data_IF_531389774429
#
_entry.id   IF_531389774429
#
_cell.length_a   1.000
_cell.length_b   1.000
_cell.length_c   1.000
_cell.angle_alpha   90.00
_cell.angle_beta   90.00
_cell.angle_gamma   90.00
#
_symmetry.space_group_name_H-M   'P 1'
#
loop_
_entity.id
_entity.type
_entity.pdbx_description
1 polymer ?
#
# COMPACT_ATOMS: atom_id res chain seq x y z
N UNK A 1 -43.61 -9.86 -22.18
CA UNK A 1 -43.64 -8.41 -21.04
C UNK A 1 -42.41 -8.50 -19.99
N UNK A 2 -41.11 -8.17 -20.27
CA UNK A 2 -40.11 -8.40 -19.34
C UNK A 2 -39.99 -7.19 -18.37
N UNK A 3 -39.83 -7.99 -16.77
CA UNK A 3 -40.24 -7.52 -16.37
C UNK A 3 -38.30 -6.98 -15.93
N UNK A 4 -38.32 -5.01 -15.80
CA UNK A 4 -37.06 -4.37 -16.27
C UNK A 4 -36.95 -3.87 -14.66
N UNK A 5 -36.43 -5.13 -13.93
CA UNK A 5 -35.95 -4.82 -12.92
C UNK A 5 -34.28 -5.22 -12.97
N UNK A 6 -33.26 -3.50 -13.68
CA UNK A 6 -32.41 -3.81 -13.82
C UNK A 6 -31.59 -3.11 -12.32
N UNK A 7 -30.85 -3.84 -11.69
CA UNK A 7 -30.41 -3.27 -10.35
C UNK A 7 -28.76 -2.98 -10.64
N UNK A 8 -28.29 -2.16 -10.04
CA UNK A 8 -26.70 -2.01 -10.18
C UNK A 8 -26.13 -3.05 -9.66
N UNK A 9 -26.48 -4.27 -8.78
CA UNK A 9 -25.73 -5.22 -8.28
C UNK A 9 -26.45 -6.26 -9.74
N UNK A 10 -27.01 -6.51 -10.50
CA UNK A 10 -27.29 -7.82 -11.72
C UNK A 10 -26.23 -6.84 -12.72
N UNK A 11 -26.42 -5.65 -13.37
CA UNK A 11 -25.38 -4.97 -13.75
C UNK A 11 -24.14 -5.29 -13.29
N UNK A 12 -23.73 -5.19 -12.02
CA UNK A 12 -22.58 -5.36 -11.67
C UNK A 12 -22.01 -6.84 -12.07
N UNK A 13 -22.74 -8.45 -11.57
CA UNK A 13 -22.68 -9.17 -11.46
C UNK A 13 -22.46 -9.95 -13.09
N UNK A 14 -23.54 -8.85 -14.33
CA UNK A 14 -23.19 -9.32 -15.87
C UNK A 14 -21.84 -8.61 -16.45
N UNK A 15 -21.20 -7.83 -15.65
CA UNK A 15 -19.97 -6.95 -16.35
C UNK A 15 -18.71 -7.82 -15.73
N UNK A 16 -19.39 -8.37 -14.26
CA UNK A 16 -17.87 -9.43 -13.69
C UNK A 16 -18.18 -11.04 -14.62
N UNK A 17 -19.26 -11.11 -14.99
CA UNK A 17 -19.35 -12.79 -15.61
C UNK A 17 -18.50 -12.36 -16.98
N UNK A 18 -18.96 -11.35 -17.92
CA UNK A 18 -17.93 -10.86 -19.40
C UNK A 18 -16.16 -10.91 -19.10
N UNK A 19 -16.20 -10.65 -17.71
CA UNK A 19 -14.41 -10.51 -17.76
C UNK A 19 -13.83 -11.56 -17.13
N UNK A 20 -13.62 -12.46 -18.15
CA UNK A 20 -12.72 -13.72 -17.57
C UNK A 20 -12.14 -13.70 -16.33
N UNK A 21 -12.91 -14.81 -15.67
CA UNK A 21 -12.43 -14.93 -14.38
C UNK A 21 -11.44 -14.19 -13.28
N UNK A 22 -12.13 -13.60 -12.76
CA UNK A 22 -11.37 -12.85 -11.64
C UNK A 22 -10.98 -13.53 -10.65
N UNK A 23 -9.48 -13.75 -10.53
CA UNK A 23 -9.38 -15.06 -9.40
C UNK A 23 -10.19 -14.73 -8.44
N UNK A 24 -10.85 -15.31 -7.09
CA UNK A 24 -11.27 -14.99 -5.76
C UNK A 24 -10.09 -14.23 -5.38
N UNK A 25 -10.29 -13.01 -5.07
CA UNK A 25 -8.78 -12.31 -3.85
C UNK A 25 -9.49 -12.40 -2.79
N UNK A 26 -10.63 -12.66 -2.33
CA UNK A 26 -11.17 -12.28 -1.19
C UNK A 26 -9.96 -12.32 0.10
N UNK A 27 -9.71 -13.82 -0.03
CA UNK A 27 -9.23 -14.18 0.66
C UNK A 27 -7.29 -13.52 1.12
N UNK A 28 -7.05 -13.24 -0.19
CA UNK A 28 -5.79 -12.12 -0.18
C UNK A 28 -6.05 -11.22 0.29
N UNK A 29 -7.56 -10.17 0.10
CA UNK A 29 -8.21 -9.47 0.61
C UNK A 29 -7.98 -9.17 2.36
N UNK A 30 -8.30 -9.69 2.74
CA UNK A 30 -8.59 -10.17 4.31
C UNK A 30 -7.03 -10.74 4.71
N UNK A 31 -6.38 -10.77 3.96
CA UNK A 31 -4.83 -10.93 4.64
C UNK A 31 -4.05 -9.70 4.50
N UNK A 32 -4.39 -8.99 3.65
CA UNK A 32 -3.51 -7.98 3.61
C UNK A 32 -4.38 -6.94 4.53
N UNK A 33 -5.12 -6.72 5.21
CA UNK A 33 -5.95 -5.76 5.79
C UNK A 33 -5.48 -6.29 7.36
N UNK A 34 -5.34 -7.40 7.31
CA UNK A 34 -5.14 -8.02 8.79
C UNK A 34 -3.18 -7.56 8.99
N UNK A 35 -2.64 -7.45 8.33
CA UNK A 35 -1.29 -7.04 8.78
C UNK A 35 -0.86 -5.81 9.44
N UNK A 36 -0.25 -6.11 10.29
CA UNK A 36 0.03 -4.61 11.12
C UNK A 36 1.44 -3.60 10.38
N UNK A 37 0.30 -2.70 9.55
CA UNK A 37 0.41 -1.50 9.22
C UNK A 37 0.07 -0.49 9.30
N UNK A 38 0.31 0.91 9.27
CA UNK A 38 -0.29 1.82 8.78
C UNK A 38 -1.17 1.93 7.72
N UNK A 39 -2.38 2.29 7.46
CA UNK A 39 -2.91 2.28 6.75
C UNK A 39 -2.74 3.19 5.33
N UNK A 40 -2.36 4.00 4.85
CA UNK A 40 -1.55 4.25 3.76
C UNK A 40 -0.39 3.05 3.47
N UNK A 41 -0.04 2.33 4.14
CA UNK A 41 0.56 1.45 3.96
C UNK A 41 -0.09 -0.02 3.24
N UNK A 42 -1.14 -0.12 3.76
CA UNK A 42 -1.75 -1.31 3.89
C UNK A 42 -2.44 -0.36 2.32
N UNK A 43 -3.12 0.79 2.11
CA UNK A 43 -3.71 1.16 1.07
C UNK A 43 -2.25 0.70 -0.39
N UNK A 44 -1.24 1.58 -0.32
CA UNK A 44 0.08 1.28 -0.73
C UNK A 44 -0.11 -0.19 -1.59
N UNK A 45 0.07 -1.30 -0.49
CA UNK A 45 0.21 -2.81 -1.21
C UNK A 45 -1.21 -3.03 -1.98
N UNK A 46 -2.54 -2.70 -1.47
CA UNK A 46 -3.42 -2.62 -2.54
C UNK A 46 -3.52 -1.71 -3.66
N UNK A 47 -2.86 -0.86 -3.80
CA UNK A 47 -2.40 -0.34 -5.63
C UNK A 47 -1.32 -1.34 -6.07
N UNK A 48 -0.26 -1.77 -5.42
CA UNK A 48 0.56 -3.10 -5.96
C UNK A 48 -0.20 -3.70 -6.46
N UNK A 49 -0.95 -4.33 -5.41
CA UNK A 49 -1.68 -6.19 -6.28
C UNK A 49 -2.69 -5.72 -7.21
N UNK A 50 -3.01 -4.43 -6.90
CA UNK A 50 -3.90 -3.80 -8.23
C UNK A 50 -3.12 -3.42 -9.50
N UNK A 51 -1.87 -3.52 -9.03
CA UNK A 51 -1.19 -3.27 -10.45
C UNK A 51 -1.10 -1.44 -11.12
N UNK A 52 -1.43 -0.64 -9.90
CA UNK A 52 -2.14 0.82 -10.26
C UNK A 52 -1.47 1.56 -9.74
N UNK A 53 -0.06 1.66 -8.78
CA UNK A 53 1.48 2.57 -8.99
C UNK A 53 1.84 2.89 -10.29
N UNK A 54 2.39 4.11 -10.17
CA UNK A 54 2.83 4.72 -11.06
C UNK A 54 4.33 4.73 -11.98
N UNK A 55 4.65 3.28 -11.53
CA UNK A 55 5.99 3.03 -12.57
C UNK A 55 6.45 4.03 -13.43
N UNK A 56 7.49 4.46 -14.42
CA UNK A 56 8.28 4.65 -15.34
C UNK A 56 7.52 3.71 -16.82
N UNK A 57 7.37 2.61 -16.58
CA UNK A 57 6.52 1.81 -17.13
C UNK A 57 5.05 2.37 -17.69
N UNK A 58 4.29 2.63 -16.82
CA UNK A 58 3.18 2.69 -16.50
C UNK A 58 3.00 4.50 -17.00
N UNK A 59 4.18 5.36 -16.71
CA UNK A 59 4.29 6.67 -17.09
C UNK A 59 4.10 6.69 -18.84
N UNK A 60 5.25 6.15 -19.26
CA UNK A 60 5.74 5.88 -20.61
C UNK A 60 4.32 5.12 -21.37
N UNK A 61 3.59 4.10 -20.44
CA UNK A 61 2.66 3.59 -21.83
C UNK A 61 1.37 4.54 -21.60
N UNK A 62 1.53 5.52 -20.83
CA UNK A 62 -0.14 6.22 -20.54
C UNK A 62 0.62 7.66 -21.24
N UNK A 63 1.58 7.72 -22.21
CA UNK A 63 2.20 9.44 -22.84
C UNK A 63 2.45 10.10 -21.11
N UNK A 64 3.10 9.82 -20.16
CA UNK A 64 2.80 10.68 -18.77
C UNK A 64 4.63 11.38 -18.88
N UNK A 65 5.33 10.38 -19.50
CA UNK A 65 7.27 10.47 -19.17
C UNK A 65 7.65 9.78 -20.89
N UNK A 66 8.68 10.40 -20.87
CA UNK A 66 9.37 10.20 -21.95
C UNK A 66 10.26 8.87 -22.09
N UNK A 67 10.68 8.24 -20.71
CA UNK A 67 11.43 6.43 -20.74
C UNK A 67 10.57 5.92 -19.89
N UNK A 68 10.69 4.86 -19.91
CA UNK A 68 9.64 3.14 -18.89
C UNK A 68 11.55 2.63 -18.59
N UNK A 69 12.86 3.53 -18.82
CA UNK A 69 13.60 3.13 -18.16
C UNK A 69 13.75 3.81 -16.05
N UNK A 70 14.21 2.09 -15.57
CA UNK A 70 14.48 2.81 -14.02
C UNK A 70 15.27 4.13 -14.20
N UNK A 71 15.69 5.31 -13.30
CA UNK A 71 16.73 6.39 -13.29
C UNK A 71 17.68 5.53 -12.37
N UNK A 72 17.59 5.01 -11.43
CA UNK A 72 18.38 4.39 -10.17
C UNK A 72 19.51 3.52 -11.49
N UNK A 73 19.51 2.78 -11.85
CA UNK A 73 19.95 1.33 -11.92
C UNK A 73 20.18 1.43 -13.85
N UNK A 74 19.36 2.16 -14.16
CA UNK A 74 19.15 1.49 -15.91
C UNK A 74 19.34 1.12 -16.30
N UNK A 75 18.86 -0.33 -15.91
CA UNK A 75 19.01 -1.52 -16.29
C UNK A 75 17.69 -2.16 -16.88
N UNK A 76 17.12 -1.23 -16.85
CA UNK A 76 15.67 -2.18 -17.72
C UNK A 76 14.39 -1.52 -17.25
N UNK A 77 13.45 -1.74 -18.18
CA UNK A 77 12.02 -1.54 -17.72
C UNK A 77 11.86 -1.30 -16.38
N UNK A 78 10.98 -0.49 -15.40
CA UNK A 78 10.78 0.13 -14.09
C UNK A 78 9.58 -0.06 -14.08
N UNK A 79 9.25 -1.83 -13.85
CA UNK A 79 8.01 -2.50 -13.94
C UNK A 79 8.14 -2.39 -11.87
N UNK A 80 6.65 -3.02 -11.60
CA UNK A 80 7.05 -2.85 -10.25
C UNK A 80 7.63 -4.00 -9.38
N UNK A 81 7.92 -5.25 -9.89
CA UNK A 81 8.75 -6.27 -9.43
C UNK A 81 10.17 -5.69 -9.00
N UNK A 82 10.63 -5.12 -10.53
CA UNK A 82 11.83 -4.03 -10.90
C UNK A 82 12.33 -3.04 -9.45
N UNK A 83 10.99 -2.74 -9.25
CA UNK A 83 11.50 -1.10 -8.44
C UNK A 83 11.13 -1.78 -6.82
N UNK A 84 10.52 -2.94 -6.56
CA UNK A 84 10.07 -3.54 -5.13
C UNK A 84 10.77 -4.28 -4.83
N UNK A 85 11.52 -5.13 -5.96
CA UNK A 85 11.95 -6.57 -5.88
C UNK A 85 13.39 -7.04 -6.69
N UNK A 86 13.80 -6.43 -7.57
CA UNK A 86 14.58 -7.00 -8.79
C UNK A 86 15.97 -6.06 -8.94
N UNK A 87 15.57 -4.65 -8.54
CA UNK A 87 16.81 -3.92 -8.28
C UNK A 87 17.93 -4.09 -8.13
N UNK A 88 19.24 -3.39 -8.67
CA UNK A 88 20.19 -3.93 -7.98
C UNK A 88 20.37 -3.02 -6.89
N UNK A 89 20.09 -1.94 -6.94
CA UNK A 89 20.28 -0.68 -6.17
C UNK A 89 20.00 -0.99 -4.97
N UNK A 90 18.80 -1.45 -4.61
CA UNK A 90 18.26 -2.39 -3.02
C UNK A 90 18.47 -3.87 -2.74
N UNK A 91 19.02 -4.55 -3.69
CA UNK A 91 19.39 -5.67 -3.43
C UNK A 91 20.49 -6.22 -2.05
N UNK A 92 21.49 -4.89 -1.87
CA UNK A 92 22.38 -5.21 -0.82
C UNK A 92 21.48 -4.90 0.32
N UNK A 93 20.19 -4.19 0.23
CA UNK A 93 19.31 -4.24 1.62
C UNK A 93 18.68 -4.89 1.94
N UNK A 94 18.11 -5.84 0.75
CA UNK A 94 17.21 -7.16 0.77
C UNK A 94 17.97 -8.13 1.40
N UNK A 95 18.87 -8.74 0.66
CA UNK A 95 20.03 -9.46 1.29
C UNK A 95 20.19 -9.95 2.73
N UNK A 96 20.26 -7.86 3.36
CA UNK A 96 20.18 -7.97 5.28
C UNK A 96 19.31 -8.13 5.76
N UNK A 97 17.55 -7.70 5.31
CA UNK A 97 16.31 -8.23 5.45
C UNK A 97 15.70 -9.22 5.30
N UNK A 98 16.08 -9.81 4.11
CA UNK A 98 15.56 -11.50 3.90
C UNK A 98 16.05 -12.04 4.54
N UNK A 99 15.00 -13.06 5.63
CA UNK A 99 15.84 -14.12 6.25
C UNK A 99 16.13 -15.06 5.11
N UNK A 100 17.60 -16.09 5.37
CA UNK A 100 18.37 -16.69 4.49
C UNK A 100 17.30 -17.74 3.70
N UNK A 101 16.17 -18.16 4.67
CA UNK A 101 15.66 -19.62 4.30
C UNK A 101 14.40 -18.81 3.21
N UNK A 102 13.91 -17.36 3.29
CA UNK A 102 12.62 -17.10 1.80
C UNK A 102 13.64 -16.65 1.23
N UNK A 103 15.24 -16.43 0.86
CA UNK A 103 15.90 -15.48 -0.29
C UNK A 103 15.22 -16.08 -1.53
N UNK A 104 15.50 -17.92 -1.89
CA UNK A 104 15.12 -18.42 -2.78
C UNK A 104 13.55 -18.09 -3.47
N UNK A 105 12.76 -17.93 -2.45
CA UNK A 105 11.48 -17.64 -2.85
C UNK A 105 11.01 -16.68 -2.76
N UNK A 106 11.56 -15.71 -2.10
CA UNK A 106 11.44 -14.42 -2.52
C UNK A 106 11.70 -13.46 -3.88
N UNK A 107 12.83 -14.03 -4.39
CA UNK A 107 13.31 -13.78 -5.71
C UNK A 107 12.37 -14.64 -6.94
N UNK A 108 12.18 -15.11 -6.71
CA UNK A 108 11.76 -16.23 -7.81
C UNK A 108 9.70 -16.27 -7.78
N UNK A 109 8.95 -15.60 -6.85
CA UNK A 109 7.85 -15.40 -7.14
C UNK A 109 6.84 -14.53 -8.17
N UNK A 110 5.67 -14.93 -8.43
CA UNK A 110 4.96 -13.53 -9.70
C UNK A 110 4.14 -12.59 -8.05
N UNK A 111 4.41 -11.53 -9.14
CA UNK A 111 3.73 -10.50 -8.17
C UNK A 111 3.12 -10.32 -7.21
N UNK A 112 1.82 -11.55 -7.26
CA UNK A 112 0.43 -11.28 -6.30
C UNK A 112 1.32 -12.24 -5.25
N UNK A 113 1.66 -13.77 -5.93
CA UNK A 113 2.07 -14.68 -5.42
C UNK A 113 3.40 -14.31 -4.41
N UNK A 114 4.53 -13.65 -4.38
CA UNK A 114 5.72 -12.77 -3.78
C UNK A 114 4.65 -11.92 -2.69
N UNK A 115 3.73 -10.82 -2.64
CA UNK A 115 3.09 -10.15 -1.69
C UNK A 115 2.33 -11.05 -0.73
N UNK A 116 1.48 -12.10 -1.41
CA UNK A 116 0.93 -13.01 -0.38
C UNK A 116 1.33 -13.66 0.31
N UNK A 117 3.28 -14.25 -0.48
CA UNK A 117 3.30 -15.27 0.41
C UNK A 117 4.44 -14.64 1.88
N UNK A 118 4.68 -13.26 1.58
CA UNK A 118 5.38 -12.96 2.61
C UNK A 118 4.97 -11.92 3.60
N UNK A 119 3.26 -11.90 3.08
CA UNK A 119 1.87 -10.97 3.91
C UNK A 119 1.46 -12.22 4.75
N UNK A 120 1.07 -13.88 4.57
CA UNK A 120 0.57 -15.06 4.98
C UNK A 120 1.91 -15.39 6.05
N UNK A 121 2.66 -14.93 5.82
CA UNK A 121 4.03 -15.65 7.01
C UNK A 121 3.30 -14.79 8.25
N UNK A 122 3.63 -16.05 9.62
CA UNK A 122 3.27 -15.98 11.09
C UNK A 122 4.56 -15.46 11.30
N UNK A 123 5.77 -15.72 11.04
CA UNK A 123 7.52 -16.04 11.54
C UNK A 123 7.75 -14.82 12.25
N UNK A 124 8.03 -14.61 13.18
CA UNK A 124 9.00 -13.49 13.41
C UNK A 124 10.12 -13.26 12.72
N UNK A 125 10.52 -12.09 12.40
CA UNK A 125 11.97 -11.69 12.14
C UNK A 125 12.33 -10.49 12.91
N UNK A 126 13.88 -10.69 13.46
CA UNK A 126 14.08 -9.54 14.69
C UNK A 126 13.28 -9.66 15.77
N UNK A 127 12.43 -8.61 15.94
CA UNK A 127 11.64 -8.22 16.83
C UNK A 127 10.25 -8.17 16.98
N UNK A 128 9.54 -8.40 15.51
CA UNK A 128 8.25 -8.20 15.40
C UNK A 128 8.30 -8.84 13.86
N UNK A 129 6.75 -9.16 13.75
CA UNK A 129 6.54 -10.31 12.38
C UNK A 129 6.99 -9.97 11.14
N UNK A 130 7.65 -11.15 10.45
CA UNK A 130 8.16 -11.08 9.17
C UNK A 130 7.28 -10.07 8.31
N UNK A 131 5.79 -9.98 7.90
CA UNK A 131 5.16 -9.35 7.50
C UNK A 131 4.75 -8.29 7.42
N UNK A 132 4.83 -7.51 8.77
CA UNK A 132 4.93 -6.15 9.43
C UNK A 132 6.31 -5.52 8.48
N UNK A 133 7.83 -6.13 8.98
CA UNK A 133 8.61 -5.87 8.06
C UNK A 133 8.65 -5.76 6.52
N UNK A 134 8.16 -6.66 6.17
CA UNK A 134 8.15 -6.77 4.63
C UNK A 134 6.89 -5.83 3.94
N UNK A 135 6.11 -5.62 4.73
CA UNK A 135 5.19 -4.58 4.46
C UNK A 135 5.65 -3.30 4.25
N UNK A 136 6.59 -2.65 5.56
CA UNK A 136 7.36 -1.73 5.45
C UNK A 136 8.42 -1.58 4.79
N UNK A 137 8.90 -2.67 4.60
CA UNK A 137 10.14 -2.92 3.54
C UNK A 137 10.01 -1.77 2.55
N UNK A 138 8.69 -2.98 1.35
CA UNK A 138 8.04 -2.61 0.43
C UNK A 138 7.85 -0.71 0.45
N UNK A 139 7.36 -0.64 1.23
CA UNK A 139 6.64 0.95 1.03
C UNK A 139 7.91 2.03 1.60
N UNK A 140 8.82 1.45 2.15
CA UNK A 140 10.34 2.65 2.27
C UNK A 140 10.97 2.64 0.65
N UNK A 141 11.27 1.10 0.03
CA UNK A 141 11.70 1.06 -0.82
C UNK A 141 10.98 2.12 -2.48
N UNK A 142 9.43 1.87 -2.58
CA UNK A 142 8.67 2.89 -2.69
C UNK A 142 8.93 4.44 -2.75
N UNK A 143 9.10 4.85 -1.48
CA UNK A 143 9.44 5.97 -0.90
C UNK A 143 10.98 6.18 -1.52
N UNK A 144 11.69 5.84 -1.28
CA UNK A 144 13.19 5.80 -1.63
C UNK A 144 13.56 6.25 -3.16
N UNK A 145 12.69 5.18 -4.05
CA UNK A 145 12.31 5.54 -5.82
C UNK A 145 11.62 6.92 -5.84
N UNK A 146 10.62 7.06 -5.40
CA UNK A 146 10.24 8.78 -5.65
C UNK A 146 10.98 9.40 -5.11
N UNK A 147 11.82 9.71 -3.56
CA UNK A 147 12.33 10.64 -3.62
C UNK A 147 13.42 10.86 -4.38
N UNK A 148 14.48 9.77 -4.78
CA UNK A 148 15.39 9.77 -5.94
C UNK A 148 14.90 10.72 -7.64
N UNK A 149 13.43 10.14 -7.86
CA UNK A 149 12.93 11.19 -8.70
C UNK A 149 12.62 12.52 -8.33
N UNK A 150 12.26 12.97 -7.59
CA UNK A 150 11.75 14.04 -6.85
C UNK A 150 13.02 14.99 -6.14
N UNK A 151 14.73 14.59 -6.71
CA UNK A 151 15.02 15.25 -6.25
C UNK A 151 15.17 15.18 -4.47
N UNK A 152 15.16 14.51 -3.98
CA UNK A 152 14.93 14.56 -2.28
C UNK A 152 16.00 13.41 -1.86
N UNK A 153 17.24 14.00 -2.22
CA UNK A 153 18.40 13.04 -2.08
C UNK A 153 18.34 12.78 -0.23
N UNK A 154 18.35 11.60 0.42
CA UNK A 154 18.25 10.70 1.19
C UNK A 154 19.46 10.14 1.49
N UNK A 155 20.03 10.31 2.28
CA UNK A 155 21.54 9.28 2.80
C UNK A 155 20.95 8.20 2.42
N UNK A 156 21.73 7.00 1.93
CA UNK A 156 21.57 5.56 1.50
C UNK A 156 21.69 4.52 2.98
N UNK A 157 23.08 5.67 3.86
CA UNK A 157 23.34 4.91 5.09
C UNK A 157 21.97 3.80 6.41
N UNK A 158 22.36 2.85 6.79
CA UNK A 158 21.41 2.63 7.52
C UNK A 158 19.91 2.26 7.02
N UNK A 159 19.69 2.48 5.98
CA UNK A 159 18.50 1.68 5.31
C UNK A 159 17.95 0.62 6.10
N UNK A 160 18.44 -0.52 6.11
CA UNK A 160 17.89 -1.68 6.61
C UNK A 160 17.75 -1.19 8.40
N UNK A 161 18.82 -0.69 9.14
CA UNK A 161 18.18 -0.68 10.07
C UNK A 161 17.20 0.13 10.91
N UNK A 162 16.91 1.27 9.90
CA UNK A 162 16.09 2.12 9.96
C UNK A 162 14.76 1.11 9.53
N UNK A 163 14.66 0.47 8.62
CA UNK A 163 13.10 -0.02 8.48
C UNK A 163 12.95 -0.98 9.66
N UNK A 164 13.82 -1.68 10.36
CA UNK A 164 13.80 -2.83 11.55
C UNK A 164 13.27 -1.79 12.54
N UNK A 165 13.92 -0.72 12.81
CA UNK A 165 13.73 0.25 13.89
C UNK A 165 12.04 0.94 13.68
N UNK A 166 11.61 0.85 12.63
CA UNK A 166 10.28 1.66 12.43
C UNK A 166 9.61 0.15 12.77
N UNK A 167 9.39 -0.52 11.77
CA UNK A 167 8.54 -2.02 11.78
C UNK A 167 8.82 -2.21 13.25
N UNK A 168 9.44 -2.69 13.79
CA UNK A 168 9.86 -2.56 15.36
C UNK A 168 8.44 -2.23 16.78
N UNK A 169 9.16 -0.46 16.53
CA UNK A 169 8.56 0.78 16.56
C UNK A 169 6.71 0.87 16.30
N UNK A 170 6.52 0.15 15.06
CA UNK A 170 4.90 0.46 14.70
C UNK A 170 4.40 -0.95 15.27
N UNK A 171 4.86 -1.87 15.70
CA UNK A 171 4.32 -3.03 16.22
C UNK A 171 4.43 -2.92 17.45
N UNK A 172 5.22 -2.69 18.55
CA UNK A 172 4.91 -2.19 19.50
C UNK A 172 3.77 -1.47 19.92
N UNK A 173 4.03 -0.11 19.22
CA UNK A 173 2.61 0.62 19.56
C UNK A 173 1.03 0.23 18.77
N UNK A 174 1.33 -0.58 17.79
CA UNK A 174 0.27 -1.52 17.89
C UNK A 174 -0.25 -2.31 19.05
N UNK A 175 0.68 -3.19 19.62
CA UNK A 175 0.44 -3.96 20.54
C UNK A 175 0.02 -3.17 21.96
N UNK A 176 0.56 -1.86 22.30
CA UNK A 176 -0.17 -1.07 23.16
C UNK A 176 -1.49 -0.72 23.07
N UNK A 177 -1.05 -0.09 21.71
CA UNK A 177 -3.12 0.67 21.33
C UNK A 177 -3.51 -1.09 21.40
N UNK A 178 -3.85 -1.94 21.43
CA UNK A 178 -4.51 -3.42 21.57
C UNK A 178 -4.62 -3.41 23.36
N UNK A 179 -3.73 -3.29 23.90
CA UNK A 179 -3.75 -3.72 25.17
C UNK A 179 -4.63 -2.74 25.79
N UNK A 180 -4.01 -1.39 25.48
CA UNK A 180 -4.97 -0.35 26.24
C UNK A 180 -6.37 -0.26 25.37
N UNK A 181 -6.88 -1.09 24.59
CA UNK A 181 -8.39 -0.72 24.19
C UNK A 181 -8.76 -1.56 25.92
N UNK A 182 -8.95 -0.63 26.90
CA UNK A 182 -10.02 -1.11 27.79
C UNK A 182 -11.38 -1.36 26.58
N UNK A 183 -11.89 -2.28 27.28
CA UNK A 183 -13.60 -2.65 26.90
C UNK A 183 -14.55 -1.23 27.06
N UNK A 184 -14.34 -0.31 26.82
CA UNK A 184 -15.03 1.14 26.65
C UNK A 184 -16.14 0.63 25.40
N UNK A 185 -17.60 -0.09 25.99
CA UNK A 185 -18.22 -0.15 25.65
C UNK A 185 -18.61 1.23 24.27
N UNK A 186 -18.74 0.98 22.76
CA UNK A 186 -19.21 1.80 22.14
C UNK A 186 -19.91 2.72 23.17
N UNK A 187 -19.58 3.99 22.93
CA UNK A 187 -20.54 5.17 23.77
C UNK A 187 -20.92 6.14 22.05
N UNK A 188 -22.08 6.23 22.32
CA UNK A 188 -22.78 6.92 21.21
C UNK A 188 -22.51 8.59 21.67
N UNK A 189 -21.94 9.31 21.50
CA UNK A 189 -21.56 10.62 21.77
C UNK A 189 -22.50 11.58 20.64
N UNK A 190 -23.00 12.69 21.06
CA UNK A 190 -23.73 13.66 20.15
C UNK A 190 -22.40 14.27 20.17
N UNK A 191 -21.61 14.42 18.89
CA UNK A 191 -20.86 15.05 17.97
C UNK A 191 -21.71 16.17 17.58
N UNK A 192 -21.82 17.65 18.20
CA UNK A 192 -22.40 18.84 18.09
C UNK A 192 -20.84 19.68 17.50
N UNK A 193 -20.80 20.75 16.76
CA UNK A 193 -20.09 21.29 16.06
C UNK A 193 -19.29 22.61 17.26
N UNK A 194 -18.11 22.75 17.64
CA UNK A 194 -17.90 23.52 18.16
C UNK A 194 -17.07 24.57 17.30
N UNK A 195 -16.90 25.78 17.56
CA UNK A 195 -15.89 26.65 17.03
C UNK A 195 -14.74 26.30 17.49
N UNK A 196 -13.46 26.18 16.87
CA UNK A 196 -12.31 26.39 17.47
C UNK A 196 -11.57 27.59 18.29
N UNK A 197 -10.86 27.51 19.12
CA UNK A 197 -9.94 27.92 20.45
C UNK A 197 -10.00 29.89 19.25
N UNK A 198 -9.58 30.49 20.47
CA UNK A 198 -9.07 31.52 20.01
C UNK A 198 -7.74 31.56 19.47
N UNK A 199 -7.13 31.89 18.30
CA UNK A 199 -6.09 31.76 18.03
C UNK A 199 -6.09 30.33 16.66
N UNK A 200 -6.69 29.45 17.15
CA UNK A 200 -6.69 28.28 16.42
C UNK A 200 -7.68 28.14 15.15
N UNK A 201 -7.20 27.98 13.98
CA UNK A 201 -7.81 27.83 12.61
C UNK A 201 -8.32 26.73 12.41
N UNK A 202 -9.13 26.19 11.90
CA UNK A 202 -9.64 25.18 11.43
C UNK A 202 -10.45 24.74 10.19
N UNK A 203 -9.45 23.91 9.82
CA UNK A 203 -10.13 23.72 7.64
C UNK A 203 -11.22 22.90 7.78
N UNK A 204 -11.84 22.85 6.63
CA UNK A 204 -12.51 21.92 6.87
C UNK A 204 -12.50 21.54 4.88
N UNK A 205 -12.12 20.42 5.08
CA UNK A 205 -12.71 19.39 3.30
C UNK A 205 -13.43 18.64 3.31
N UNK A 206 -14.05 19.21 2.33
CA UNK A 206 -15.48 18.09 1.55
C UNK A 206 -14.61 17.13 0.43
N UNK A 207 -15.46 16.11 0.05
CA UNK A 207 -15.80 15.64 -1.12
C UNK A 207 -17.17 15.50 -1.67
N UNK A 208 -17.24 15.93 -2.82
CA UNK A 208 -17.86 15.40 -3.51
C UNK A 208 -18.05 14.85 -5.20
N UNK A 209 -18.77 13.59 -5.17
CA UNK A 209 -19.06 12.76 -6.29
C UNK A 209 -20.45 13.02 -6.96
N UNK A 210 -20.47 13.13 -8.46
CA UNK A 210 -21.45 13.07 -9.18
C UNK A 210 -21.79 11.16 -9.67
N UNK A 211 -22.10 10.77 -8.98
CA UNK A 211 -22.55 9.13 -9.48
C UNK A 211 -21.45 8.14 -8.71
N UNK A 212 -21.59 7.08 -9.46
CA UNK A 212 -21.15 5.87 -9.21
C UNK A 212 -20.70 5.04 -10.64
N UNK A 213 -19.76 4.79 -11.24
CA UNK A 213 -18.89 5.83 -11.63
C UNK A 213 -19.13 7.22 -11.85
N UNK A 214 -18.30 8.24 -11.78
CA UNK A 214 -18.82 9.88 -11.54
C UNK A 214 -17.89 11.02 -11.64
N UNK A 215 -18.00 11.92 -12.14
CA UNK A 215 -17.09 12.72 -11.50
C UNK A 215 -16.45 13.14 -9.90
N UNK A 216 -15.50 13.02 -9.84
CA UNK A 216 -15.31 12.83 -8.42
C UNK A 216 -14.10 14.59 -7.83
N UNK A 217 -15.15 15.65 -7.26
CA UNK A 217 -14.33 16.85 -6.86
C UNK A 217 -13.64 16.59 -5.18
N UNK A 218 -12.91 17.33 -4.76
CA UNK A 218 -12.28 17.80 -3.47
C UNK A 218 -12.42 19.54 -3.32
N UNK A 219 -12.88 20.06 -2.47
CA UNK A 219 -13.05 21.31 -2.35
C UNK A 219 -12.43 21.18 -0.87
N UNK A 220 -11.81 22.53 -0.35
CA UNK A 220 -11.59 23.06 1.22
C UNK A 220 -11.95 24.87 1.83
N UNK A 221 -12.03 25.42 2.19
CA UNK A 221 -12.62 26.37 2.79
C UNK A 221 -11.90 26.80 3.50
N UNK A 222 -11.16 27.97 3.94
CA UNK A 222 -10.44 28.15 5.09
C UNK A 222 -11.42 29.32 5.90
#
# INVERSE_FOLDING_TARGET
MSDGRFTVKTAYSLLVENCSLRQNMASFYDRFWRVTAPERVRTFIWLVCNQAIMTNAKRYRRHLGDTSIFPVCKCGEETILQVLRDCPSILGIRNRIVPPRRIHDFFNGSLLGWVYGNLASEENAAECAWSTIFAMGIWWAWKWRCSNVFGEIGKCRGRVKFVNEVATKLSRAYVSTREGRVTGGRVERMIAWKPPSEGWIKLNTDGASHGNPGVATAGGVF
#
